data_IF_572034350542
#
_entry.id   IF_572034350542
#
_cell.length_a   1.000
_cell.length_b   1.000
_cell.length_c   1.000
_cell.angle_alpha   90.00
_cell.angle_beta   90.00
_cell.angle_gamma   90.00
#
_symmetry.space_group_name_H-M   'P 1'
#
loop_
_entity.id
_entity.type
_entity.pdbx_description
1 polymer ?
#
# COMPACT_ATOMS: atom_id res chain seq x y z
N UNK A 1 17.58 -18.78 -3.62
CA UNK A 1 16.07 -19.68 -3.63
C UNK A 1 15.55 -18.40 -2.73
N UNK A 2 14.67 -17.77 -3.04
CA UNK A 2 14.52 -16.28 -1.97
C UNK A 2 13.15 -17.09 -1.85
N UNK A 3 12.54 -17.24 -0.69
CA UNK A 3 11.26 -17.88 -0.26
C UNK A 3 10.42 -16.88 -0.20
N UNK A 4 9.25 -16.61 -1.37
CA UNK A 4 8.29 -15.72 -1.55
C UNK A 4 7.61 -15.75 -0.28
N UNK A 5 7.00 -14.50 0.39
CA UNK A 5 6.44 -14.71 2.08
C UNK A 5 4.96 -14.77 1.01
N UNK A 6 4.02 -15.63 1.95
CA UNK A 6 2.90 -15.66 1.55
C UNK A 6 2.06 -14.40 1.79
N UNK A 7 1.26 -13.83 0.66
CA UNK A 7 0.71 -12.43 1.48
C UNK A 7 -0.54 -12.24 2.20
N UNK A 8 -0.84 -13.38 2.60
CA UNK A 8 -1.47 -13.41 3.95
C UNK A 8 -1.44 -13.29 5.41
N UNK A 9 0.45 -13.46 5.22
CA UNK A 9 0.79 -12.72 6.66
C UNK A 9 0.86 -11.47 6.64
N UNK A 10 1.16 -10.44 5.55
CA UNK A 10 0.83 -8.83 5.61
C UNK A 10 -0.67 -8.62 6.07
N UNK A 11 -1.97 -9.33 5.90
CA UNK A 11 -3.27 -9.05 6.20
C UNK A 11 -2.95 -9.41 7.63
N UNK A 12 -2.53 -10.27 8.24
CA UNK A 12 -2.49 -10.54 9.66
C UNK A 12 -1.84 -9.14 10.88
N UNK A 13 -0.62 -8.51 10.12
CA UNK A 13 -0.33 -7.41 11.32
C UNK A 13 -1.28 -6.41 11.46
N UNK A 14 -2.19 -6.17 10.19
CA UNK A 14 -3.03 -5.13 10.42
C UNK A 14 -4.19 -5.23 11.37
N UNK A 15 -4.75 -6.47 11.38
CA UNK A 15 -5.59 -6.96 12.57
C UNK A 15 -5.12 -7.12 13.91
N UNK A 16 -3.88 -6.89 14.23
CA UNK A 16 -3.14 -7.67 15.08
C UNK A 16 -2.42 -6.88 16.26
N UNK A 17 -2.25 -5.26 15.88
CA UNK A 17 -2.46 -4.54 16.74
C UNK A 17 -3.48 -4.04 18.31
N UNK A 18 -3.67 -4.77 18.73
CA UNK A 18 -4.48 -4.19 19.74
C UNK A 18 -4.41 -2.45 20.10
N UNK A 19 -5.22 -1.57 19.98
CA UNK A 19 -4.87 -0.47 20.56
C UNK A 19 -4.48 0.06 21.99
N UNK A 20 -3.27 -0.16 22.55
CA UNK A 20 -2.84 -0.74 23.73
C UNK A 20 -2.15 1.24 23.72
N UNK A 21 -2.91 2.11 23.90
CA UNK A 21 -2.16 3.47 24.43
C UNK A 21 -3.34 4.35 23.96
N UNK A 22 -5.03 4.59 24.91
CA UNK A 22 -4.80 6.08 25.40
C UNK A 22 -5.78 6.27 25.98
N UNK A 23 -5.48 6.48 27.32
CA UNK A 23 -6.46 6.68 28.67
C UNK A 23 -6.17 8.24 28.92
N UNK A 24 -7.21 8.80 28.60
CA UNK A 24 -7.25 10.68 28.75
C UNK A 24 -6.96 11.32 27.84
N UNK A 25 -8.15 11.69 27.23
CA UNK A 25 -8.61 12.93 26.54
C UNK A 25 -7.76 13.65 25.42
N UNK A 26 -8.33 13.17 24.35
CA UNK A 26 -9.16 14.35 23.13
C UNK A 26 -9.16 13.16 21.65
N UNK A 27 -10.33 12.91 21.31
CA UNK A 27 -11.05 12.29 20.88
C UNK A 27 -11.35 12.72 19.23
N UNK A 28 -9.73 12.88 18.47
CA UNK A 28 -9.67 13.21 16.88
C UNK A 28 -9.06 11.93 16.31
N UNK A 29 -9.77 11.22 15.93
CA UNK A 29 -9.33 10.40 14.48
C UNK A 29 -8.19 9.80 14.76
N UNK A 30 -7.54 8.83 15.68
CA UNK A 30 -7.06 7.55 16.23
C UNK A 30 -7.62 6.80 15.81
N UNK A 31 -7.69 5.32 14.60
CA UNK A 31 -8.15 4.34 15.20
C UNK A 31 -9.05 3.92 13.88
N UNK A 32 -9.17 4.48 12.91
CA UNK A 32 -10.23 3.94 11.49
C UNK A 32 -8.98 3.45 10.66
N UNK A 33 -9.11 2.08 10.02
CA UNK A 33 -8.42 2.12 8.78
C UNK A 33 -8.98 2.79 7.04
N UNK A 34 -8.14 2.97 6.72
CA UNK A 34 -8.75 4.13 5.76
C UNK A 34 -8.24 3.00 4.62
N UNK A 35 -9.19 2.52 3.62
CA UNK A 35 -9.46 1.32 2.32
C UNK A 35 -9.49 2.76 1.16
N UNK A 36 -8.44 2.56 0.34
CA UNK A 36 -8.32 3.22 -0.80
C UNK A 36 -7.69 1.73 -2.36
N UNK A 37 -7.58 2.14 -3.17
CA UNK A 37 -6.81 1.45 -4.43
C UNK A 37 -7.24 2.25 -5.41
N UNK A 38 -7.69 1.38 -6.81
CA UNK A 38 -8.07 1.89 -8.32
C UNK A 38 -8.34 0.07 -9.06
N UNK A 39 -8.85 0.43 -10.05
CA UNK A 39 -9.32 -0.43 -10.92
C UNK A 39 -8.70 0.08 -12.22
N UNK A 40 -7.62 -0.82 -12.96
CA UNK A 40 -7.41 -0.16 -14.41
C UNK A 40 -7.51 -1.18 -15.31
N UNK A 41 -8.11 -0.88 -17.06
CA UNK A 41 -8.69 -1.28 -17.91
C UNK A 41 -8.25 -0.76 -18.96
N UNK A 42 -8.20 -1.41 -19.81
CA UNK A 42 -7.76 -0.87 -21.32
C UNK A 42 -8.54 -1.50 -22.00
N UNK A 43 -8.98 -0.61 -23.54
CA UNK A 43 -9.28 -0.57 -24.73
C UNK A 43 -8.14 -0.39 -26.03
N UNK A 44 -8.09 -1.53 -26.42
CA UNK A 44 -7.32 -1.45 -27.93
C UNK A 44 -8.12 -1.92 -28.76
N UNK A 45 -7.96 -1.14 -30.09
CA UNK A 45 -8.87 -1.45 -31.49
C UNK A 45 -7.23 -1.41 -32.24
N UNK A 46 -6.73 -2.57 -33.07
CA UNK A 46 -6.48 -2.30 -34.11
C UNK A 46 -7.06 -2.42 -35.80
N UNK A 47 -6.43 -1.43 -36.56
CA UNK A 47 -7.03 -1.43 -37.80
C UNK A 47 -6.39 -2.01 -38.67
N UNK A 48 -4.84 -2.72 -38.51
CA UNK A 48 -4.68 -3.69 -39.31
C UNK A 48 -5.48 -4.57 -39.54
N UNK A 49 -6.07 -5.31 -37.83
CA UNK A 49 -6.68 -6.66 -37.85
C UNK A 49 -8.45 -6.81 -37.73
N UNK A 50 -8.69 -5.49 -37.89
CA UNK A 50 -10.00 -5.04 -37.72
C UNK A 50 -10.42 -5.64 -37.03
N UNK A 51 -9.67 -5.75 -35.44
CA UNK A 51 -10.42 -6.00 -34.55
C UNK A 51 -9.93 -5.25 -32.84
N UNK A 52 -10.91 -5.95 -32.18
CA UNK A 52 -10.78 -4.54 -30.65
C UNK A 52 -10.55 -5.93 -29.80
N UNK A 53 -9.96 -5.28 -28.41
CA UNK A 53 -9.87 -5.91 -27.37
C UNK A 53 -9.75 -5.08 -26.01
N UNK A 54 -10.84 -5.95 -24.87
CA UNK A 54 -10.39 -4.83 -24.02
C UNK A 54 -10.26 -6.16 -22.40
N UNK A 55 -9.54 -5.58 -21.83
CA UNK A 55 -8.53 -6.07 -20.64
C UNK A 55 -8.95 -5.61 -19.29
N UNK A 56 -8.56 -6.13 -18.22
CA UNK A 56 -8.54 -5.97 -16.86
C UNK A 56 -6.93 -5.76 -16.70
N UNK A 57 -6.09 -4.56 -16.33
CA UNK A 57 -5.01 -4.55 -16.50
C UNK A 57 -4.22 -5.36 -14.46
N UNK A 58 -5.12 -4.09 -13.71
CA UNK A 58 -5.26 -4.28 -12.65
C UNK A 58 -6.04 -3.65 -11.80
N UNK A 59 -6.18 -4.48 -10.56
CA UNK A 59 -7.25 -4.37 -9.20
C UNK A 59 -6.10 -3.59 -7.84
N UNK A 60 -6.04 -3.11 -7.37
CA UNK A 60 -5.69 -2.62 -6.25
C UNK A 60 -6.41 -1.90 -5.05
N UNK A 61 -5.80 -2.64 -3.53
CA UNK A 61 -6.82 -2.36 -2.55
C UNK A 61 -5.30 -1.49 -1.86
N UNK A 62 -4.92 -0.38 -1.07
CA UNK A 62 -4.65 0.16 -0.33
C UNK A 62 -5.02 -0.08 1.48
N UNK A 63 -4.53 -0.50 2.05
CA UNK A 63 -5.04 -0.26 3.73
C UNK A 63 -4.05 0.60 4.15
N UNK A 64 -4.63 1.46 5.35
CA UNK A 64 -3.49 2.38 5.72
C UNK A 64 -4.35 2.59 7.23
N UNK A 65 -3.58 2.78 8.11
CA UNK A 65 -3.49 3.13 9.41
C UNK A 65 -3.17 4.13 10.66
N UNK A 66 -3.14 5.79 10.63
CA UNK A 66 -2.83 6.38 11.38
C UNK A 66 -2.69 6.20 12.96
N UNK A 67 -1.76 5.33 13.46
CA UNK A 67 -1.95 5.32 14.97
C UNK A 67 -1.57 6.31 16.07
N UNK A 68 -1.79 7.52 15.46
CA UNK A 68 -1.48 8.77 16.18
C UNK A 68 -0.11 9.23 16.62
N UNK A 69 0.61 9.67 17.79
CA UNK A 69 1.87 9.85 17.54
C UNK A 69 2.78 8.54 17.76
N UNK A 70 2.37 7.52 17.37
CA UNK A 70 3.26 6.19 17.70
C UNK A 70 3.61 6.13 16.33
N UNK A 71 2.90 6.10 14.94
CA UNK A 71 2.97 6.11 13.34
C UNK A 71 1.91 5.73 13.04
N UNK A 72 2.46 4.72 11.66
CA UNK A 72 1.95 4.22 10.90
C UNK A 72 1.80 3.20 10.36
N UNK A 73 0.88 1.98 9.62
CA UNK A 73 0.28 1.05 9.21
C UNK A 73 0.30 1.55 7.88
N UNK A 74 1.11 0.58 7.11
CA UNK A 74 0.01 0.80 5.31
C UNK A 74 0.56 -0.86 4.76
N UNK A 75 -0.24 -1.49 4.22
CA UNK A 75 -0.09 -2.50 2.79
C UNK A 75 -1.37 -2.49 1.61
N UNK A 76 -0.11 -2.38 0.94
CA UNK A 76 -0.79 -2.26 -0.81
C UNK A 76 -0.88 -3.70 -0.82
N UNK A 77 -2.48 -3.72 -1.68
CA UNK A 77 -2.06 -5.29 -2.35
C UNK A 77 -2.60 -5.29 -3.69
N UNK A 78 -2.12 -5.72 -4.55
CA UNK A 78 -2.33 -5.70 -6.12
C UNK A 78 -2.90 -7.43 -7.15
N UNK A 79 -4.08 -7.53 -7.35
CA UNK A 79 -3.91 -8.05 -8.45
C UNK A 79 -3.77 -7.56 -10.20
N UNK A 80 -2.53 -8.00 -10.53
CA UNK A 80 -1.90 -7.31 -11.91
C UNK A 80 -2.10 -8.93 -12.31
N UNK A 81 -2.85 -8.53 -14.38
CA UNK A 81 -2.88 -9.65 -15.19
C UNK A 81 -1.98 -10.40 -15.58
N UNK A 82 -1.95 -11.12 -15.83
CA UNK A 82 -0.86 -12.30 -16.12
C UNK A 82 -0.61 -12.15 -17.53
N UNK A 83 -1.23 -11.93 -18.13
CA UNK A 83 -1.51 -11.74 -20.03
C UNK A 83 -1.86 -13.10 -20.26
N UNK A 84 -2.40 -13.81 -19.68
CA UNK A 84 -2.98 -15.62 -20.03
C UNK A 84 -4.42 -15.14 -19.99
N UNK A 85 -4.90 -14.67 -19.01
CA UNK A 85 -6.01 -14.79 -18.73
C UNK A 85 -6.70 -14.82 -17.23
N UNK A 86 -5.43 -14.60 -16.21
CA UNK A 86 -5.37 -14.84 -15.24
C UNK A 86 -4.83 -13.43 -14.21
N UNK A 87 -4.78 -13.47 -13.22
CA UNK A 87 -4.30 -12.70 -12.20
C UNK A 87 -3.26 -13.44 -11.22
N UNK A 88 -2.33 -12.42 -10.93
CA UNK A 88 -1.54 -12.68 -9.56
C UNK A 88 -1.24 -11.82 -8.77
N UNK A 89 -1.89 -12.53 -7.24
CA UNK A 89 -1.78 -11.71 -6.41
C UNK A 89 -0.19 -11.16 -5.67
N UNK A 90 0.28 -9.67 -5.61
CA UNK A 90 1.35 -9.66 -4.98
C UNK A 90 1.09 -8.70 -4.12
N UNK A 91 1.48 -8.66 -2.90
CA UNK A 91 1.83 -7.17 -1.69
C UNK A 91 3.07 -6.38 -2.69
N UNK A 92 2.76 -5.53 -3.11
CA UNK A 92 3.40 -4.19 -3.62
C UNK A 92 4.56 -3.34 -2.48
N UNK A 93 3.37 -3.11 -1.35
CA UNK A 93 4.12 -2.59 -0.25
C UNK A 93 3.94 -3.01 1.29
N UNK A 94 4.07 -3.37 2.27
CA UNK A 94 3.57 -3.68 3.37
C UNK A 94 4.70 -3.29 4.29
N UNK A 95 4.17 -2.24 5.24
CA UNK A 95 5.08 -1.49 6.33
C UNK A 95 4.89 -0.66 7.71
N UNK A 96 5.62 -0.64 8.13
CA UNK A 96 5.27 0.21 9.66
C UNK A 96 5.98 1.02 9.95
N UNK A 97 5.59 2.14 10.05
CA UNK A 97 6.43 3.72 10.40
C UNK A 97 6.78 4.03 11.71
N UNK A 98 7.30 3.79 12.73
CA UNK A 98 7.62 4.58 13.90
C UNK A 98 8.06 5.49 14.41
N UNK A 99 7.42 6.65 15.27
CA UNK A 99 7.80 7.69 15.78
C UNK A 99 8.67 7.26 16.64
N UNK A 100 9.88 8.16 16.94
CA UNK A 100 10.56 7.33 18.03
C UNK A 100 10.45 8.41 18.86
N UNK A 101 10.18 9.35 18.86
CA UNK A 101 9.60 10.93 19.83
C UNK A 101 10.68 11.55 20.62
N UNK A 102 11.93 11.46 19.82
CA UNK A 102 13.46 11.78 20.11
C UNK A 102 13.59 13.06 19.39
N UNK A 103 13.51 14.21 20.43
CA UNK A 103 13.97 15.51 19.91
C UNK A 103 12.48 16.38 19.04
N UNK A 104 11.59 16.28 19.82
CA UNK A 104 10.12 16.95 19.27
C UNK A 104 9.91 18.63 19.87
N UNK A 105 11.77 18.90 20.57
CA UNK A 105 11.95 20.66 20.92
C UNK A 105 12.07 20.98 19.96
N UNK A 106 13.02 20.08 18.99
CA UNK A 106 13.72 20.92 17.56
C UNK A 106 13.33 20.74 16.10
N UNK A 107 12.05 19.91 16.24
CA UNK A 107 11.39 19.69 14.49
C UNK A 107 11.63 19.40 13.80
N UNK A 108 12.73 18.23 14.15
CA UNK A 108 12.90 16.93 13.20
C UNK A 108 12.81 16.13 14.18
N UNK A 109 12.30 14.59 13.54
CA UNK A 109 11.95 13.45 14.02
C UNK A 109 12.81 12.19 13.72
N UNK A 110 13.88 11.63 14.04
CA UNK A 110 14.17 10.25 13.46
C UNK A 110 12.79 9.50 13.24
N UNK A 111 12.54 9.04 12.02
CA UNK A 111 11.33 8.02 11.89
C UNK A 111 12.06 6.95 11.29
N UNK A 112 11.60 5.91 11.88
CA UNK A 112 11.92 4.34 11.66
C UNK A 112 10.33 3.19 10.85
N UNK A 113 11.21 3.58 9.48
CA UNK A 113 10.41 2.32 9.00
C UNK A 113 10.99 0.82 8.10
N UNK A 114 9.98 0.08 8.77
CA UNK A 114 10.13 -1.13 9.04
C UNK A 114 9.28 -1.56 7.52
N UNK A 115 9.48 -2.81 6.34
CA UNK A 115 8.80 -3.38 5.70
C UNK A 115 9.43 -3.78 4.12
N UNK A 116 8.38 -4.21 3.55
CA UNK A 116 8.83 -3.53 1.72
C UNK A 116 8.06 -2.25 1.44
N UNK A 117 8.75 -1.33 0.93
CA UNK A 117 8.70 0.35 1.05
C UNK A 117 9.57 0.05 -0.07
N UNK A 118 8.92 1.55 -1.40
CA UNK A 118 9.42 1.62 -2.27
C UNK A 118 10.94 2.44 -2.20
N UNK A 119 11.63 2.43 -2.39
CA UNK A 119 13.28 3.33 -2.08
C UNK A 119 13.21 4.89 -2.63
N UNK A 120 13.34 5.98 -1.60
CA UNK A 120 13.09 7.32 -1.90
C UNK A 120 14.28 7.26 -2.85
N UNK A 121 14.98 6.74 -4.10
CA UNK A 121 15.82 7.01 -5.09
C UNK A 121 15.65 7.63 -6.22
N UNK A 122 14.35 7.41 -6.45
CA UNK A 122 13.40 8.08 -7.42
C UNK A 122 13.73 6.53 -9.05
N UNK A 123 14.03 5.65 -8.12
CA UNK A 123 14.06 4.27 -9.68
C UNK A 123 13.05 3.52 -9.86
N UNK A 124 12.33 3.62 -8.76
CA UNK A 124 10.68 2.81 -8.67
C UNK A 124 9.40 4.19 -9.27
N UNK A 125 8.88 3.56 -10.07
CA UNK A 125 7.84 4.41 -10.57
C UNK A 125 6.76 4.54 -9.46
N UNK A 126 6.03 5.72 -8.96
CA UNK A 126 5.18 6.24 -8.40
C UNK A 126 3.91 5.58 -9.35
N UNK A 127 2.95 5.44 -8.64
CA UNK A 127 2.19 4.33 -8.49
C UNK A 127 0.87 5.04 -9.05
N UNK A 128 -0.66 4.47 -9.92
CA UNK A 128 -1.33 4.90 -10.61
C UNK A 128 -2.16 6.02 -10.28
N UNK A 129 -2.18 6.61 -9.07
CA UNK A 129 -2.72 8.03 -9.26
C UNK A 129 -1.73 9.35 -9.99
N UNK A 130 -0.43 9.02 -9.75
CA UNK A 130 0.28 10.06 -9.84
C UNK A 130 0.95 9.33 -11.71
N UNK A 131 0.42 8.72 -12.27
CA UNK A 131 0.78 8.47 -13.69
C UNK A 131 -0.77 8.63 -14.74
N UNK A 132 -0.73 9.26 -15.45
CA UNK A 132 -1.40 8.82 -16.93
C UNK A 132 -0.91 7.90 -17.54
N UNK A 133 -1.72 6.68 -17.41
CA UNK A 133 -1.20 5.40 -18.51
C UNK A 133 -2.32 5.70 -19.97
#
# INVERSE_FOLDING_TARGET
MLRRFPAWLAVLLLAAFPAAAQENGDSAVSGLVEISGFVDASYTYSNLDDSNTFGLDQVEIDLSRNLGDIGSLRADLEWVSDGEGGFTLDAEQGYVTLDLGLGRDEGNYPILTFGKFTAPIGFEIQDAPDMYQ
#
